data_IF_434176116847
#
_entry.id   IF_434176116847
#
_cell.length_a   1.000
_cell.length_b   1.000
_cell.length_c   1.000
_cell.angle_alpha   90.00
_cell.angle_beta   90.00
_cell.angle_gamma   90.00
#
_symmetry.space_group_name_H-M   'P 1'
#
loop_
_entity.id
_entity.type
_entity.pdbx_description
1 polymer ?
#
# COMPACT_ATOMS: atom_id res chain seq x y z
N UNK A 1 18.65 8.05 -0.49
CA UNK A 1 18.88 6.42 -1.55
C UNK A 1 17.57 6.13 -0.74
N UNK A 2 17.55 5.38 -0.15
CA UNK A 2 15.88 5.12 0.69
C UNK A 2 14.55 5.71 0.43
N UNK A 3 14.83 6.71 0.53
CA UNK A 3 13.56 7.49 0.27
C UNK A 3 12.74 7.85 -1.65
N UNK A 4 14.16 7.66 -2.33
CA UNK A 4 13.58 7.58 -3.89
C UNK A 4 13.08 6.05 -3.90
N UNK A 5 13.64 5.27 -2.92
CA UNK A 5 12.72 4.00 -3.65
C UNK A 5 11.59 3.66 -2.94
N UNK A 6 11.33 4.66 -1.76
CA UNK A 6 9.58 4.87 -1.29
C UNK A 6 9.19 5.41 -1.96
N UNK A 7 9.78 6.57 -2.50
CA UNK A 7 8.66 7.21 -3.86
C UNK A 7 8.47 6.91 -4.94
N UNK A 8 8.98 5.96 -5.67
CA UNK A 8 9.15 5.13 -6.62
C UNK A 8 8.05 4.36 -6.64
N UNK A 9 7.82 3.28 -5.85
CA UNK A 9 7.13 2.36 -5.30
C UNK A 9 5.54 2.63 -5.01
N UNK A 10 5.69 4.39 -4.07
CA UNK A 10 4.33 5.04 -4.07
C UNK A 10 3.74 5.75 -5.60
N UNK A 11 4.43 6.06 -6.45
CA UNK A 11 4.13 6.58 -7.85
C UNK A 11 4.09 5.47 -8.66
N UNK A 12 4.16 4.33 -8.73
CA UNK A 12 3.85 3.06 -8.54
C UNK A 12 2.50 2.48 -8.48
N UNK A 13 2.31 2.46 -7.40
CA UNK A 13 1.21 2.18 -6.08
C UNK A 13 -0.15 3.28 -6.91
N UNK A 14 0.05 4.31 -6.72
CA UNK A 14 -0.55 5.20 -8.07
C UNK A 14 -1.26 5.44 -8.97
N UNK A 15 -0.32 4.79 -9.76
CA UNK A 15 -0.83 4.65 -11.53
C UNK A 15 -1.65 3.10 -11.28
N UNK A 16 -1.39 2.49 -10.45
CA UNK A 16 -2.49 0.81 -10.72
C UNK A 16 -3.69 1.29 -9.86
N UNK A 17 -3.60 2.03 -8.79
CA UNK A 17 -4.76 2.72 -8.66
C UNK A 17 -5.77 3.61 -9.50
N UNK A 18 -5.01 4.10 -10.26
CA UNK A 18 -5.69 5.47 -10.90
C UNK A 18 -6.18 4.07 -12.22
N UNK A 19 -5.92 3.04 -12.37
CA UNK A 19 -6.32 2.19 -13.48
C UNK A 19 -7.04 1.01 -13.50
N UNK A 20 -6.40 0.61 -11.69
CA UNK A 20 -7.76 -0.13 -11.23
C UNK A 20 -8.98 0.37 -11.08
N UNK A 21 -9.22 2.53 -10.52
CA UNK A 21 -10.58 3.17 -10.43
C UNK A 21 -10.95 3.13 -11.98
N UNK A 22 -10.54 3.52 -12.90
CA UNK A 22 -10.58 3.71 -14.25
C UNK A 22 -11.91 2.40 -14.88
N UNK A 23 -10.98 1.37 -14.39
CA UNK A 23 -11.58 -0.25 -15.16
C UNK A 23 -12.78 -0.41 -14.44
N UNK A 24 -13.05 -0.17 -12.97
CA UNK A 24 -14.34 -0.02 -12.33
C UNK A 24 -15.45 0.76 -12.58
N UNK A 25 -14.75 2.38 -13.31
CA UNK A 25 -15.69 3.06 -13.47
C UNK A 25 -16.17 3.13 -14.78
N UNK A 26 -15.49 2.09 -15.71
CA UNK A 26 -15.53 1.55 -17.14
C UNK A 26 -16.62 0.39 -16.87
N UNK A 27 -17.07 -0.73 -16.11
CA UNK A 27 -17.88 -1.52 -15.88
C UNK A 27 -19.26 -0.34 -16.30
N UNK A 28 -20.12 -0.27 -17.08
CA UNK A 28 -21.42 -0.04 -17.19
C UNK A 28 -22.14 -0.64 -15.69
N UNK A 29 -23.32 0.28 -16.24
CA UNK A 29 -24.31 -0.38 -14.37
C UNK A 29 -25.48 -1.33 -15.21
N UNK A 30 -24.87 -2.41 -14.55
CA UNK A 30 -25.64 -3.67 -14.89
C UNK A 30 -27.00 -3.75 -13.98
N UNK A 31 -28.00 -4.74 -14.34
CA UNK A 31 -29.27 -4.69 -13.40
C UNK A 31 -28.64 -5.97 -12.38
N UNK A 32 -27.78 -6.43 -12.67
CA UNK A 32 -27.07 -7.36 -11.52
C UNK A 32 -26.83 -6.72 -10.49
N UNK A 33 -26.98 -7.00 -9.27
CA UNK A 33 -26.83 -6.80 -7.73
C UNK A 33 -25.49 -6.62 -7.57
N UNK A 34 -25.01 -8.28 -7.65
CA UNK A 34 -23.64 -8.60 -7.59
C UNK A 34 -22.77 -8.30 -8.00
N UNK A 35 -23.06 -7.80 -9.60
CA UNK A 35 -21.74 -6.68 -10.37
C UNK A 35 -21.65 -5.43 -9.62
N UNK A 36 -22.86 -4.77 -9.72
CA UNK A 36 -23.02 -3.68 -8.50
C UNK A 36 -22.65 -3.07 -7.28
N UNK A 37 -22.69 -4.18 -6.18
CA UNK A 37 -21.83 -4.57 -5.12
C UNK A 37 -20.05 -4.91 -5.34
N UNK A 38 -20.16 -5.51 -6.21
CA UNK A 38 -18.54 -5.78 -6.58
C UNK A 38 -17.79 -4.23 -6.65
N UNK A 39 -18.35 -3.13 -7.61
CA UNK A 39 -18.07 -2.99 -8.41
C UNK A 39 -17.78 -1.50 -7.01
N UNK A 40 -19.03 -1.21 -6.22
CA UNK A 40 -18.54 -0.73 -5.02
C UNK A 40 -17.61 -0.77 -4.21
N UNK A 41 -17.55 -2.00 -3.84
CA UNK A 41 -16.44 -2.45 -3.01
C UNK A 41 -14.94 -2.42 -3.45
N UNK A 42 -15.01 -2.68 -5.18
CA UNK A 42 -13.25 -2.02 -5.43
C UNK A 42 -13.25 -0.46 -5.40
N UNK A 43 -14.09 0.26 -5.63
CA UNK A 43 -13.80 1.97 -5.48
C UNK A 43 -13.55 1.90 -4.15
N UNK A 44 -14.09 1.46 -3.20
CA UNK A 44 -14.11 1.43 -1.63
C UNK A 44 -12.39 0.73 -1.13
N UNK A 45 -12.06 -0.17 -1.96
CA UNK A 45 -10.75 -0.98 -1.47
C UNK A 45 -9.33 0.60 -1.90
N UNK A 46 -9.52 0.69 -3.74
CA UNK A 46 -9.25 1.89 -3.92
C UNK A 46 -8.73 2.81 -3.14
N UNK A 47 -10.20 3.46 -2.69
CA UNK A 47 -9.91 4.49 -2.21
C UNK A 47 -9.57 4.77 -0.11
N UNK A 48 -9.79 3.25 0.63
CA UNK A 48 -8.54 2.52 1.28
C UNK A 48 -7.06 3.08 0.83
N UNK A 49 -6.61 1.88 0.00
CA UNK A 49 -5.99 2.39 -0.15
C UNK A 49 -4.57 3.04 -0.41
N UNK A 50 -5.63 4.39 -1.27
CA UNK A 50 -4.96 5.88 -1.31
C UNK A 50 -4.71 6.71 -0.23
N UNK A 51 -5.76 6.02 1.19
CA UNK A 51 -5.17 6.57 2.22
C UNK A 51 -4.79 6.16 2.74
N UNK A 52 -3.73 5.19 2.25
CA UNK A 52 -2.36 4.53 2.83
C UNK A 52 -1.40 5.53 2.72
N UNK A 53 -1.73 5.29 0.84
CA UNK A 53 -0.47 6.81 0.36
C UNK A 53 -0.85 7.61 0.91
N UNK A 54 -1.86 8.63 1.17
CA UNK A 54 -1.51 9.98 1.32
C UNK A 54 -1.57 9.83 3.11
N UNK A 55 -0.91 8.83 4.03
CA UNK A 55 -0.75 8.92 5.08
C UNK A 55 1.02 8.49 5.37
N UNK A 56 1.55 7.97 4.34
CA UNK A 56 2.40 7.49 4.21
C UNK A 56 3.53 9.05 3.36
N UNK A 57 3.11 9.72 2.38
CA UNK A 57 3.04 10.76 2.07
C UNK A 57 3.12 12.06 3.25
N UNK A 58 2.41 12.44 3.61
CA UNK A 58 2.24 13.08 4.84
C UNK A 58 3.37 12.66 6.03
N UNK A 59 3.59 11.49 6.43
CA UNK A 59 4.64 11.38 7.28
C UNK A 59 6.26 11.56 6.65
N UNK A 60 6.95 11.12 5.46
CA UNK A 60 7.48 12.29 4.43
C UNK A 60 8.00 13.46 4.55
N UNK A 61 7.10 14.20 4.55
CA UNK A 61 6.74 15.89 4.54
C UNK A 61 7.08 16.02 5.66
N UNK A 62 6.58 15.31 6.54
CA UNK A 62 6.95 15.68 8.02
C UNK A 62 8.28 15.58 8.52
N UNK A 63 8.74 13.98 8.05
CA UNK A 63 10.55 14.14 8.11
C UNK A 63 11.19 14.98 7.61
N UNK A 64 10.70 15.62 6.41
CA UNK A 64 11.56 16.58 5.77
C UNK A 64 11.66 17.74 6.91
N UNK A 65 11.27 18.62 7.82
CA UNK A 65 10.94 18.96 8.64
C UNK A 65 12.15 18.95 9.75
N UNK A 66 13.42 20.17 9.59
CA UNK A 66 14.06 20.01 10.60
C UNK A 66 14.30 19.78 12.29
N UNK A 67 12.48 19.45 12.84
CA UNK A 67 12.34 19.38 14.15
C UNK A 67 11.94 17.89 14.10
N UNK A 68 11.68 17.29 13.26
CA UNK A 68 11.55 15.96 12.76
C UNK A 68 12.49 15.17 12.89
N UNK A 69 13.86 15.04 12.56
CA UNK A 69 14.64 14.58 12.65
C UNK A 69 15.79 14.66 14.71
N UNK A 70 14.93 15.45 15.20
CA UNK A 70 15.62 14.94 16.78
C UNK A 70 14.85 13.96 17.66
N UNK A 71 14.06 13.24 17.05
CA UNK A 71 13.40 12.15 17.66
C UNK A 71 13.80 10.71 16.96
N UNK A 72 14.47 10.13 17.81
CA UNK A 72 14.73 8.46 16.98
C UNK A 72 13.45 7.64 16.67
N UNK A 73 12.73 7.68 17.94
CA UNK A 73 11.33 7.08 17.35
C UNK A 73 10.78 7.37 15.95
N UNK A 74 10.68 8.71 15.64
CA UNK A 74 10.03 9.20 14.34
C UNK A 74 10.59 8.83 13.45
N UNK A 75 11.57 8.86 12.96
CA UNK A 75 12.63 8.06 11.63
C UNK A 75 12.14 6.27 11.87
N UNK A 76 12.48 5.51 13.13
CA UNK A 76 11.86 4.34 13.38
C UNK A 76 10.24 4.31 12.56
N UNK A 77 9.89 4.94 12.82
CA UNK A 77 8.14 5.08 12.46
C UNK A 77 8.49 5.46 10.74
N UNK A 78 8.86 6.34 10.02
CA UNK A 78 8.88 6.81 9.13
C UNK A 78 9.75 5.47 8.00
N UNK A 79 10.41 5.22 8.55
CA UNK A 79 11.05 3.79 7.89
C UNK A 79 10.63 2.35 7.69
N UNK A 80 9.83 2.19 9.40
CA UNK A 80 8.45 0.93 9.10
C UNK A 80 7.23 1.36 8.05
N UNK A 81 6.77 2.64 7.16
CA UNK A 81 5.72 2.91 6.17
C UNK A 81 6.54 2.80 5.05
N UNK A 82 7.45 1.78 4.47
CA UNK A 82 7.54 0.89 3.47
C UNK A 82 6.80 -0.10 3.63
N UNK A 83 6.52 -0.82 4.57
CA UNK A 83 5.84 -2.14 4.95
C UNK A 83 4.34 -2.03 4.13
N UNK A 84 3.90 -1.47 4.42
CA UNK A 84 2.34 -1.32 4.04
C UNK A 84 2.44 -1.40 2.50
N UNK A 85 3.30 -0.53 2.03
CA UNK A 85 3.72 -0.35 0.35
C UNK A 85 3.97 -1.34 -0.12
N UNK A 86 4.95 -2.44 -0.01
CA UNK A 86 5.59 -3.29 -0.34
C UNK A 86 4.39 -4.38 -0.40
N UNK A 87 2.98 -4.56 0.86
CA UNK A 87 2.52 -5.07 0.74
C UNK A 87 1.25 -5.13 -0.43
N UNK A 88 0.90 -3.75 -0.04
CA UNK A 88 -0.15 -3.32 -1.57
C UNK A 88 0.42 -3.47 -3.04
N UNK A 89 2.22 -3.78 -3.08
CA UNK A 89 2.67 -3.30 -4.47
C UNK A 89 2.25 -5.21 -4.65
N UNK A 90 2.54 -6.14 -3.91
CA UNK A 90 2.29 -7.74 -4.40
C UNK A 90 1.01 -7.95 -4.72
N UNK A 91 -0.39 -7.17 -5.17
CA UNK A 91 -1.31 -7.06 -5.97
C UNK A 91 -1.09 -6.93 -7.31
N UNK A 92 0.08 -6.25 -8.00
CA UNK A 92 0.44 -6.04 -8.98
C UNK A 92 1.99 -6.89 -9.63
N UNK A 93 2.42 -7.75 -8.70
CA UNK A 93 3.63 -8.46 -8.94
C UNK A 93 4.02 -9.05 -10.23
N UNK A 94 2.63 -9.38 -11.25
CA UNK A 94 2.75 -9.75 -12.46
C UNK A 94 2.75 -8.79 -13.80
N UNK A 95 2.88 -7.35 -13.03
CA UNK A 95 2.42 -6.33 -13.85
C UNK A 95 4.44 -5.82 -14.40
N UNK A 96 4.51 -5.23 -15.80
CA UNK A 96 5.70 -5.19 -16.35
C UNK A 96 7.03 -4.23 -15.31
N UNK A 97 5.72 -3.09 -14.88
CA UNK A 97 6.64 -2.25 -14.23
C UNK A 97 6.89 -2.55 -12.91
N UNK A 98 6.13 -3.65 -12.38
CA UNK A 98 6.71 -4.13 -11.17
C UNK A 98 8.37 -4.42 -10.94
N UNK A 99 9.05 -4.16 -9.68
CA UNK A 99 10.06 -4.42 -9.39
C UNK A 99 10.00 -5.29 -8.41
N UNK A 100 10.96 -6.52 -8.46
CA UNK A 100 11.33 -7.41 -7.60
C UNK A 100 11.55 -7.29 -5.99
N UNK A 101 12.37 -5.76 -5.91
CA UNK A 101 13.11 -5.05 -4.50
C UNK A 101 11.46 -4.82 -3.84
N UNK A 102 10.40 -4.75 -4.50
CA UNK A 102 9.31 -4.25 -3.81
C UNK A 102 8.50 -5.34 -3.52
N UNK A 103 8.70 -6.53 -3.43
CA UNK A 103 8.24 -7.48 -2.97
C UNK A 103 8.71 -7.40 -1.17
N UNK A 104 7.64 -7.91 -0.61
CA UNK A 104 7.86 -8.45 1.44
C UNK A 104 8.78 -9.37 1.48
N UNK A 105 9.89 -8.97 2.14
CA UNK A 105 10.83 -9.70 2.78
C UNK A 105 10.38 -11.26 3.54
N UNK A 106 11.10 -12.37 3.62
CA UNK A 106 10.92 -13.10 4.80
C UNK A 106 10.09 -12.58 6.13
N UNK A 107 11.20 -12.44 6.83
CA UNK A 107 11.11 -11.34 7.95
C UNK A 107 9.54 -10.14 7.96
N UNK A 108 9.01 -9.60 6.58
CA UNK A 108 7.87 -9.21 6.58
C UNK A 108 6.79 -9.98 6.67
N UNK A 109 6.76 -11.34 5.91
CA UNK A 109 5.81 -12.58 5.70
C UNK A 109 5.75 -13.00 6.68
N UNK A 110 6.85 -13.40 8.00
CA UNK A 110 6.44 -14.29 9.21
C UNK A 110 5.19 -13.94 10.19
N UNK A 111 4.44 -14.27 10.45
CA UNK A 111 3.78 -13.85 11.36
C UNK A 111 4.09 -14.28 12.39
N UNK A 112 4.35 -12.92 13.56
CA UNK A 112 5.43 -13.15 14.70
C UNK A 112 4.74 -14.27 15.68
N UNK A 113 6.13 -15.42 15.72
CA UNK A 113 5.34 -16.43 16.58
C UNK A 113 4.45 -15.89 18.39
N UNK A 114 4.82 -14.82 18.80
CA UNK A 114 4.10 -14.17 20.23
C UNK A 114 2.53 -14.09 19.65
N UNK A 115 2.29 -13.63 18.80
CA UNK A 115 0.43 -13.50 17.80
C UNK A 115 0.32 -14.55 17.46
N UNK A 116 0.99 -15.22 16.69
CA UNK A 116 0.55 -16.76 16.19
C UNK A 116 -0.37 -17.28 17.32
N UNK A 117 -1.49 -17.29 17.45
CA UNK A 117 -2.19 -18.19 17.96
C UNK A 117 -1.93 -19.76 17.60
N UNK A 118 -1.70 -20.80 18.70
CA UNK A 118 -2.03 -22.23 18.28
C UNK A 118 -3.38 -22.37 17.84
N UNK A 119 -2.98 -22.88 16.43
CA UNK A 119 -4.17 -22.86 15.30
C UNK A 119 -5.52 -23.94 16.34
N UNK A 120 -6.72 -23.65 17.06
CA UNK A 120 -7.38 -24.05 17.34
C UNK A 120 -7.95 -25.06 16.32
N UNK A 121 -7.72 -26.73 17.05
CA UNK A 121 -8.10 -27.72 16.20
C UNK A 121 -9.56 -27.90 16.58
#
# INVERSE_FOLDING_TARGET
>A
MRDAKVADLANFLRARLDEDEAAAQALSPTPDEDTTGLKARVLADVAAKRGVLRFVERMQRNAEHHDFMVHGPAMVALSATVFPLRHLATAYAAHTGFRPEWEPDEEELEPDPRFSRPGRA
#
